data_IF_816816414034
#
_entry.id   IF_816816414034
#
_cell.length_a   1.000
_cell.length_b   1.000
_cell.length_c   1.000
_cell.angle_alpha   90.00
_cell.angle_beta   90.00
_cell.angle_gamma   90.00
#
_symmetry.space_group_name_H-M   'P 1'
#
loop_
_entity.id
_entity.type
_entity.pdbx_description
1 polymer ?
#
# COMPACT_ATOMS: atom_id res chain seq x y z
N UNK A 1 16.77 -21.94 -21.77
CA UNK A 1 16.33 -21.91 -20.88
C UNK A 1 15.54 -20.55 -20.60
N UNK A 2 14.49 -20.43 -20.65
CA UNK A 2 13.09 -19.94 -20.35
C UNK A 2 13.34 -19.03 -18.92
N UNK A 3 13.63 -17.88 -18.84
CA UNK A 3 13.58 -16.53 -17.76
C UNK A 3 12.57 -16.09 -17.63
N UNK A 4 11.96 -15.80 -16.12
CA UNK A 4 11.01 -14.69 -15.98
C UNK A 4 11.70 -14.01 -15.12
N UNK A 5 11.22 -12.64 -14.81
CA UNK A 5 11.25 -11.41 -13.93
C UNK A 5 9.54 -11.41 -13.25
N UNK A 6 9.87 -11.20 -12.11
CA UNK A 6 8.57 -11.04 -11.13
C UNK A 6 9.20 -9.55 -10.75
N UNK A 7 7.83 -8.67 -11.03
CA UNK A 7 8.29 -6.85 -10.61
C UNK A 7 7.43 -6.84 -9.23
N UNK A 8 8.21 -6.91 -8.12
CA UNK A 8 7.59 -6.64 -6.81
C UNK A 8 7.63 -7.83 -5.73
N UNK A 9 8.79 -8.07 -4.69
CA UNK A 9 8.03 -9.07 -3.29
C UNK A 9 7.49 -8.46 -3.00
N UNK A 10 6.12 -8.35 -2.68
CA UNK A 10 4.88 -8.00 -1.73
C UNK A 10 4.49 -9.29 -2.22
N UNK A 11 3.48 -9.80 -1.15
CA UNK A 11 2.70 -11.03 -0.97
C UNK A 11 2.64 -11.99 -2.37
N UNK A 12 1.95 -10.99 -3.30
CA UNK A 12 1.70 -11.90 -4.58
C UNK A 12 2.94 -11.88 -5.71
N UNK A 13 4.09 -11.33 -5.37
CA UNK A 13 5.30 -11.38 -5.77
C UNK A 13 6.26 -12.94 -5.06
N UNK A 14 5.77 -12.85 -3.83
CA UNK A 14 6.10 -14.11 -2.71
C UNK A 14 5.61 -15.36 -3.10
N UNK A 15 4.37 -14.99 -3.97
CA UNK A 15 3.57 -16.08 -3.77
C UNK A 15 3.76 -16.78 -5.53
N UNK A 16 4.42 -16.22 -5.91
CA UNK A 16 4.73 -16.21 -7.46
C UNK A 16 5.87 -16.83 -7.16
N UNK A 17 7.29 -16.92 -6.52
CA UNK A 17 8.23 -17.39 -6.40
C UNK A 17 8.04 -18.46 -5.42
N UNK A 18 7.20 -18.75 -4.67
CA UNK A 18 7.11 -20.11 -3.67
C UNK A 18 6.31 -20.99 -4.93
N UNK A 19 5.48 -19.95 -6.02
CA UNK A 19 4.77 -21.66 -6.69
C UNK A 19 6.08 -22.49 -7.48
N UNK A 20 6.99 -21.34 -8.09
CA UNK A 20 7.74 -22.39 -8.85
C UNK A 20 8.65 -22.98 -7.88
N UNK A 21 9.24 -22.43 -6.97
CA UNK A 21 9.99 -23.22 -5.85
C UNK A 21 9.19 -24.30 -5.38
N UNK A 22 7.66 -24.23 -5.40
CA UNK A 22 7.00 -26.14 -5.09
C UNK A 22 6.91 -26.78 -6.16
N UNK A 23 6.82 -26.30 -7.22
CA UNK A 23 6.80 -26.86 -8.72
C UNK A 23 8.61 -27.96 -9.09
N UNK A 24 9.31 -26.62 -8.76
CA UNK A 24 10.22 -27.90 -8.50
C UNK A 24 10.73 -28.73 -7.89
N UNK A 25 10.31 -28.93 -6.76
CA UNK A 25 10.46 -29.68 -5.07
C UNK A 25 9.65 -30.91 -6.01
N UNK A 26 8.30 -30.98 -6.75
CA UNK A 26 7.81 -31.89 -7.24
C UNK A 26 8.40 -32.41 -8.58
N UNK A 27 9.65 -31.80 -9.00
CA UNK A 27 10.06 -32.61 -9.97
C UNK A 27 9.90 -31.80 -11.45
N UNK A 28 8.93 -30.19 -11.23
CA UNK A 28 8.61 -29.88 -13.03
C UNK A 28 10.19 -29.33 -12.97
N UNK A 29 10.18 -29.48 -14.50
CA UNK A 29 10.84 -28.52 -14.89
C UNK A 29 10.50 -26.56 -14.70
N UNK A 30 11.28 -25.87 -14.33
CA UNK A 30 11.10 -24.51 -13.61
C UNK A 30 11.60 -23.29 -14.42
N UNK A 31 11.76 -22.19 -14.93
CA UNK A 31 12.40 -21.08 -15.65
C UNK A 31 13.52 -20.89 -14.45
N UNK A 32 14.36 -19.77 -14.62
CA UNK A 32 15.19 -18.82 -13.93
C UNK A 32 14.10 -17.97 -13.60
N UNK A 33 14.13 -17.30 -12.36
CA UNK A 33 13.11 -16.42 -11.95
C UNK A 33 14.13 -15.45 -11.34
N UNK A 34 14.04 -14.32 -11.41
CA UNK A 34 14.45 -13.32 -10.58
C UNK A 34 13.39 -12.46 -10.54
N UNK A 35 13.20 -11.99 -9.69
CA UNK A 35 12.62 -10.72 -8.50
C UNK A 35 13.01 -9.31 -8.43
N UNK A 36 12.70 -8.32 -8.40
CA UNK A 36 12.99 -7.21 -8.36
C UNK A 36 12.42 -6.34 -7.42
N UNK A 37 13.23 -5.84 -5.98
CA UNK A 37 12.35 -5.32 -5.15
C UNK A 37 13.17 -4.21 -4.99
N UNK A 38 11.94 -3.14 -4.64
CA UNK A 38 12.45 -1.50 -4.81
C UNK A 38 13.06 -1.27 -3.20
N UNK A 39 12.04 -2.12 -2.22
CA UNK A 39 12.76 -1.51 -0.71
C UNK A 39 14.16 -2.78 -0.46
N UNK A 40 14.52 -2.98 0.41
CA UNK A 40 15.72 -3.00 1.45
C UNK A 40 15.09 -4.75 1.76
N UNK A 41 14.16 -4.92 1.86
CA UNK A 41 13.15 -6.44 2.12
C UNK A 41 12.28 -6.45 1.78
N UNK A 42 11.56 -7.45 1.47
CA UNK A 42 10.40 -8.19 1.15
C UNK A 42 8.86 -7.93 1.97
N UNK A 43 7.65 -8.27 1.56
CA UNK A 43 6.66 -8.13 2.47
C UNK A 43 6.17 -6.76 1.38
N UNK A 44 6.32 -6.12 0.40
CA UNK A 44 5.42 -4.94 -0.16
C UNK A 44 4.84 -4.17 0.70
N UNK A 45 3.50 -4.15 0.60
CA UNK A 45 2.76 -2.85 1.97
C UNK A 45 2.97 -3.57 3.40
N UNK A 46 3.58 -5.14 3.46
CA UNK A 46 3.10 -5.61 5.10
C UNK A 46 4.89 -4.97 5.75
N UNK A 47 5.33 -4.97 5.36
CA UNK A 47 7.22 -4.58 5.31
C UNK A 47 6.63 -2.40 5.94
N UNK A 48 6.49 -2.21 7.05
CA UNK A 48 6.20 -1.13 7.74
C UNK A 48 7.77 -0.26 7.70
N UNK A 49 7.50 1.12 7.16
CA UNK A 49 7.91 2.06 7.50
C UNK A 49 7.56 3.37 7.98
N UNK A 50 8.29 3.78 9.46
CA UNK A 50 7.72 5.07 10.04
C UNK A 50 7.70 6.52 8.44
N UNK A 51 8.99 6.19 7.26
CA UNK A 51 8.92 6.99 6.32
C UNK A 51 7.82 7.38 5.80
N UNK A 52 7.71 8.66 5.32
CA UNK A 52 6.63 9.17 4.31
C UNK A 52 7.23 9.81 2.86
N UNK A 53 6.66 10.42 1.71
CA UNK A 53 7.44 11.26 0.86
C UNK A 53 8.49 9.99 0.62
N UNK A 54 9.80 10.48 0.57
CA UNK A 54 10.96 10.05 -0.24
C UNK A 54 11.97 9.40 0.61
N UNK A 55 12.60 7.61 0.42
CA UNK A 55 13.61 7.24 1.17
C UNK A 55 14.85 7.89 1.12
N UNK A 56 15.59 7.08 1.48
CA UNK A 56 17.57 7.90 1.60
C UNK A 56 18.01 7.62 0.07
N UNK A 57 17.12 7.18 -0.96
CA UNK A 57 17.81 7.03 -2.61
C UNK A 57 17.05 7.92 -3.24
N UNK A 58 15.96 8.70 -2.60
CA UNK A 58 15.02 9.31 -3.46
C UNK A 58 13.82 9.01 -4.30
N UNK A 59 13.87 7.47 -3.72
CA UNK A 59 12.71 6.68 -4.10
C UNK A 59 11.32 6.91 -3.30
N UNK A 60 10.12 7.26 -4.05
CA UNK A 60 9.06 7.54 -3.53
C UNK A 60 8.70 6.29 -2.43
N UNK A 61 7.88 6.39 -1.07
CA UNK A 61 7.69 5.83 -0.46
C UNK A 61 6.24 5.19 -0.88
N UNK A 62 6.42 3.45 -0.78
CA UNK A 62 5.26 2.84 -1.81
C UNK A 62 4.40 2.48 -0.12
N UNK A 63 4.88 2.02 0.65
CA UNK A 63 4.03 1.95 1.54
C UNK A 63 3.09 2.81 2.44
N UNK A 64 1.63 2.47 2.36
CA UNK A 64 1.15 2.82 3.14
C UNK A 64 0.59 2.32 4.58
N UNK A 65 0.99 1.29 5.16
CA UNK A 65 1.00 0.93 6.46
C UNK A 65 0.82 2.09 7.72
N UNK A 66 0.48 1.80 8.40
CA UNK A 66 0.72 2.56 9.37
C UNK A 66 0.75 1.70 11.15
N UNK A 67 1.07 2.21 12.24
CA UNK A 67 1.64 1.50 13.16
C UNK A 67 0.47 0.24 13.71
N UNK A 68 -0.18 0.92 14.40
CA UNK A 68 -1.34 0.00 14.74
C UNK A 68 -2.48 -0.44 13.93
N UNK A 69 -2.02 -0.77 12.84
CA UNK A 69 -3.21 -0.94 11.80
C UNK A 69 -3.55 -2.96 12.31
N UNK A 70 -4.59 -3.16 12.31
CA UNK A 70 -5.11 -4.33 12.48
C UNK A 70 -5.87 -4.75 11.19
N UNK A 71 -5.82 -6.22 10.64
CA UNK A 71 -6.20 -6.65 9.47
C UNK A 71 -7.65 -6.67 9.81
N UNK A 72 -8.45 -6.34 8.46
CA UNK A 72 -10.00 -6.12 8.34
C UNK A 72 -9.75 -7.25 8.17
N UNK A 73 -9.39 -8.54 7.33
CA UNK A 73 -9.68 -9.82 7.12
C UNK A 73 -9.00 -10.73 8.09
N UNK A 74 -10.35 -11.51 8.16
CA UNK A 74 -10.05 -12.85 9.63
C UNK A 74 -8.58 -13.51 8.58
N UNK A 75 -7.64 -13.97 9.52
CA UNK A 75 -6.37 -14.84 9.45
C UNK A 75 -6.99 -16.01 8.35
N UNK A 76 -8.38 -16.63 8.77
CA UNK A 76 -8.70 -18.19 7.98
C UNK A 76 -8.67 -17.45 6.46
N UNK A 77 -9.31 -16.27 6.35
CA UNK A 77 -9.19 -15.82 5.03
C UNK A 77 -7.58 -15.34 3.99
N UNK A 78 -6.52 -15.44 4.98
CA UNK A 78 -5.17 -15.10 4.85
C UNK A 78 -3.99 -16.15 5.05
N UNK A 79 -4.77 -17.23 5.20
CA UNK A 79 -3.69 -18.27 5.24
C UNK A 79 -3.15 -18.91 3.85
N UNK A 80 -2.48 -19.05 3.91
CA UNK A 80 -1.52 -19.82 2.27
C UNK A 80 -1.81 -20.89 2.83
N UNK A 81 -2.13 -21.74 1.50
CA UNK A 81 -2.32 -23.24 1.79
C UNK A 81 -1.22 -23.86 2.10
N UNK A 82 -0.23 -23.80 1.96
CA UNK A 82 1.22 -24.58 2.10
C UNK A 82 1.72 -24.29 3.76
N UNK A 83 1.28 -23.08 4.28
CA UNK A 83 2.25 -22.50 5.37
C UNK A 83 0.71 -22.23 5.86
N UNK A 84 0.39 -22.63 7.61
CA UNK A 84 -0.62 -22.25 8.96
C UNK A 84 -0.06 -21.39 9.53
N UNK A 85 -0.89 -20.68 9.79
CA UNK A 85 -0.85 -19.73 11.26
C UNK A 85 -0.33 -20.28 12.62
N UNK A 86 -0.87 -21.65 12.67
CA UNK A 86 -0.47 -22.32 14.21
C UNK A 86 0.95 -23.46 13.86
N UNK A 87 0.83 -23.49 12.71
CA UNK A 87 2.31 -23.95 12.10
C UNK A 87 3.22 -23.00 12.73
N UNK A 88 3.19 -21.98 12.16
CA UNK A 88 4.16 -20.78 12.10
C UNK A 88 4.32 -20.14 13.53
N UNK A 89 3.18 -19.99 14.55
CA UNK A 89 3.65 -19.32 15.74
C UNK A 89 3.28 -20.35 16.93
N UNK A 90 3.32 -22.10 16.64
CA UNK A 90 3.24 -22.97 17.88
C UNK A 90 2.17 -22.36 18.50
N UNK A 91 0.93 -21.60 18.70
CA UNK A 91 -0.32 -21.01 19.16
C UNK A 91 -0.97 -20.66 18.47
N UNK A 92 -2.26 -20.80 18.85
CA UNK A 92 -3.79 -19.85 18.29
C UNK A 92 -3.28 -18.18 18.78
N UNK A 93 -3.39 -18.29 16.61
CA UNK A 93 -3.55 -16.46 16.57
C UNK A 93 -4.86 -15.84 16.58
N UNK A 94 -4.93 -14.79 17.31
CA UNK A 94 -6.76 -13.88 16.62
C UNK A 94 -7.30 -13.90 15.43
N UNK A 95 -8.25 -14.10 15.22
CA UNK A 95 -8.79 -14.27 14.04
C UNK A 95 -8.33 -12.75 13.18
N UNK A 96 -8.18 -11.38 13.75
CA UNK A 96 -8.24 -9.93 12.95
C UNK A 96 -6.67 -10.19 13.86
N UNK A 97 -5.51 -9.94 13.33
CA UNK A 97 -4.02 -10.34 13.80
C UNK A 97 -3.40 -8.84 13.73
N UNK A 98 -2.75 -8.51 14.76
CA UNK A 98 -2.50 -6.87 14.18
C UNK A 98 -1.03 -6.89 12.98
N UNK A 99 -0.78 -5.82 12.21
CA UNK A 99 0.06 -6.10 10.66
C UNK A 99 1.67 -6.70 11.15
N UNK A 100 2.14 -6.11 12.85
CA UNK A 100 3.37 -7.24 12.66
C UNK A 100 3.27 -8.81 12.91
N UNK A 101 1.94 -9.40 13.20
CA UNK A 101 1.72 -11.18 13.41
C UNK A 101 2.05 -10.77 11.46
N UNK A 102 0.56 -10.44 10.84
CA UNK A 102 0.78 -10.90 9.47
C UNK A 102 2.53 -10.58 8.53
N UNK A 103 3.07 -9.50 8.94
CA UNK A 103 4.16 -9.19 9.02
C UNK A 103 5.46 -10.75 9.04
N UNK A 104 5.30 -10.99 10.12
CA UNK A 104 6.35 -11.81 10.75
C UNK A 104 6.03 -13.23 10.45
N UNK A 105 4.42 -13.26 9.91
CA UNK A 105 3.77 -14.90 9.02
C UNK A 105 4.28 -14.87 8.03
N UNK A 106 4.01 -13.88 6.97
CA UNK A 106 4.60 -13.64 5.54
C UNK A 106 6.17 -13.43 5.39
N UNK A 107 6.86 -13.42 6.39
CA UNK A 107 8.21 -13.78 6.29
C UNK A 107 8.79 -15.13 6.88
N UNK A 108 8.05 -15.61 7.47
CA UNK A 108 8.51 -17.22 8.22
C UNK A 108 8.09 -18.12 7.02
N UNK A 109 7.08 -17.63 5.81
CA UNK A 109 6.82 -18.52 4.74
C UNK A 109 7.59 -18.31 4.06
N UNK A 110 8.16 -16.62 3.51
CA UNK A 110 9.14 -17.13 2.63
C UNK A 110 10.36 -17.44 2.84
N UNK A 111 11.27 -17.66 4.41
CA UNK A 111 12.30 -17.70 5.07
C UNK A 111 11.92 -20.12 4.76
N UNK A 112 11.35 -20.15 5.25
CA UNK A 112 10.75 -21.41 4.85
C UNK A 112 10.76 -22.25 3.16
N UNK A 113 10.70 -21.23 2.49
CA UNK A 113 9.97 -21.26 0.95
C UNK A 113 11.84 -21.53 0.25
N UNK A 114 13.62 -20.63 0.76
CA UNK A 114 14.16 -20.57 0.29
C UNK A 114 14.49 -20.16 -0.60
N UNK A 115 13.34 -19.18 -0.78
CA UNK A 115 13.52 -18.15 -2.30
C UNK A 115 13.99 -17.01 -2.39
N UNK A 116 14.50 -16.47 -1.14
CA UNK A 116 15.11 -14.91 -1.01
C UNK A 116 16.45 -14.78 -1.95
N UNK A 117 17.32 -15.86 -2.65
CA UNK A 117 18.14 -15.46 -3.12
C UNK A 117 18.08 -15.37 -4.84
N UNK A 118 16.09 -15.44 -4.85
CA UNK A 118 15.62 -15.13 -6.39
C UNK A 118 15.55 -13.61 -6.65
N UNK A 119 15.45 -12.82 -5.15
CA UNK A 119 14.88 -11.75 -5.31
C UNK A 119 16.54 -10.18 -5.13
N UNK A 120 16.31 -9.66 -5.81
CA UNK A 120 17.25 -8.30 -6.24
C UNK A 120 16.86 -7.07 -5.50
N UNK A 121 16.97 -6.98 -4.17
CA UNK A 121 16.49 -5.69 -3.56
C UNK A 121 17.36 -4.57 -3.67
N UNK A 122 16.82 -3.50 -3.18
CA UNK A 122 17.28 -1.76 -3.78
C UNK A 122 17.45 -2.05 -5.69
N UNK A 123 16.82 -2.71 -5.97
CA UNK A 123 16.33 -2.98 -7.14
C UNK A 123 14.82 -2.31 -7.99
N UNK A 124 14.62 -1.57 -8.34
CA UNK A 124 12.94 -0.72 -8.48
C UNK A 124 13.60 -1.05 -10.33
N UNK A 125 12.13 -1.32 -10.73
CA UNK A 125 12.39 -1.22 -11.63
C UNK A 125 12.11 -0.07 -12.67
N UNK A 126 12.57 0.45 -13.64
CA UNK A 126 12.08 1.76 -14.46
C UNK A 126 11.56 1.61 -15.75
N UNK A 127 11.96 0.50 -16.53
CA UNK A 127 11.09 0.26 -17.99
C UNK A 127 10.93 -1.45 -17.85
N UNK A 128 10.06 -1.68 -18.93
CA UNK A 128 9.67 -2.80 -19.34
C UNK A 128 8.97 -2.66 -20.60
N UNK A 129 9.81 -3.19 -21.75
CA UNK A 129 9.51 -3.00 -23.14
C UNK A 129 9.11 -4.61 -23.75
N UNK A 130 8.44 -4.67 -24.56
CA UNK A 130 8.14 -6.36 -24.96
C UNK A 130 8.87 -6.10 -26.94
N UNK A 131 9.79 -6.23 -27.09
CA UNK A 131 9.78 -6.41 -29.10
C UNK A 131 9.04 -7.70 -29.18
N UNK A 132 8.10 -7.40 -30.39
CA UNK A 132 7.51 -8.24 -31.06
C UNK A 132 7.93 -9.34 -31.94
N UNK A 133 9.15 -8.84 -32.53
CA UNK A 133 10.33 -9.68 -33.81
C UNK A 133 10.77 -11.12 -32.56
N UNK A 134 11.39 -10.57 -31.86
CA UNK A 134 11.88 -11.53 -31.08
C UNK A 134 11.13 -12.14 -29.80
N UNK A 135 9.81 -11.66 -29.39
CA UNK A 135 9.21 -11.98 -28.67
C UNK A 135 9.68 -12.14 -27.34
N UNK A 136 10.70 -11.17 -26.93
CA UNK A 136 10.88 -11.17 -25.65
C UNK A 136 10.77 -9.80 -24.78
N UNK A 137 11.11 -9.53 -23.71
CA UNK A 137 10.79 -8.63 -22.95
C UNK A 137 12.01 -8.37 -22.60
N UNK A 138 12.33 -6.98 -22.04
CA UNK A 138 13.45 -6.04 -21.75
C UNK A 138 13.02 -5.21 -20.54
N UNK A 139 13.69 -5.45 -19.17
CA UNK A 139 13.49 -5.17 -18.39
C UNK A 139 14.96 -4.07 -17.56
N UNK A 140 14.45 -3.02 -17.24
CA UNK A 140 15.42 -1.84 -17.06
C UNK A 140 15.58 -1.99 -15.29
N UNK A 141 16.46 -2.43 -14.96
CA UNK A 141 16.12 -2.13 -13.25
C UNK A 141 17.11 -1.40 -12.86
N UNK A 142 16.96 -0.42 -11.77
CA UNK A 142 18.30 0.70 -10.87
C UNK A 142 18.84 -0.25 -10.15
N UNK A 143 19.80 -0.92 -9.80
CA UNK A 143 20.45 -0.95 -8.62
C UNK A 143 20.95 0.57 -7.98
N UNK A 144 20.22 0.60 -6.70
CA UNK A 144 20.32 2.24 -5.86
C UNK A 144 21.53 1.97 -5.26
N UNK A 145 22.50 1.07 -4.61
CA UNK A 145 23.77 0.87 -4.21
C UNK A 145 24.68 1.46 -5.19
N UNK A 146 24.20 0.83 -6.32
CA UNK A 146 25.59 1.35 -7.40
C UNK A 146 25.03 2.34 -7.72
N UNK A 147 23.88 2.53 -8.19
CA UNK A 147 23.69 3.85 -8.80
C UNK A 147 23.60 3.68 -10.30
N UNK A 148 23.91 2.34 -10.58
CA UNK A 148 23.35 1.91 -12.09
C UNK A 148 22.12 1.69 -12.45
N UNK A 149 21.73 1.87 -13.57
CA UNK A 149 21.04 1.08 -14.58
C UNK A 149 21.26 0.23 -15.59
N UNK A 150 20.55 -1.80 -15.47
CA UNK A 150 20.63 -2.55 -16.15
C UNK A 150 19.46 -3.19 -17.05
N UNK A 151 19.70 -3.06 -18.07
CA UNK A 151 19.08 -4.09 -18.56
C UNK A 151 18.69 -5.69 -19.03
N UNK A 152 17.99 -6.44 -18.75
CA UNK A 152 18.18 -7.67 -18.87
C UNK A 152 16.74 -8.45 -20.02
N UNK A 153 17.43 -9.08 -20.65
CA UNK A 153 15.93 -9.75 -21.46
C UNK A 153 15.60 -11.37 -20.43
N UNK A 154 14.29 -11.41 -20.86
CA UNK A 154 13.42 -11.91 -20.21
C UNK A 154 12.05 -12.90 -21.57
N UNK A 155 11.63 -14.60 -21.46
CA UNK A 155 10.69 -14.49 -21.99
C UNK A 155 9.14 -13.91 -21.56
N UNK A 156 9.45 -13.94 -19.97
CA UNK A 156 7.85 -13.17 -19.62
C UNK A 156 8.48 -12.66 -18.38
N UNK A 157 7.08 -11.37 -18.08
CA UNK A 157 7.19 -10.41 -16.87
C UNK A 157 5.97 -10.79 -16.03
N UNK A 158 6.46 -10.88 -14.81
CA UNK A 158 4.94 -10.83 -13.92
C UNK A 158 4.98 -9.85 -13.10
N UNK A 159 3.93 -8.79 -13.30
CA UNK A 159 4.06 -7.53 -12.42
C UNK A 159 3.01 -7.74 -11.22
N UNK A 160 3.48 -7.46 -10.03
CA UNK A 160 3.12 -7.77 -9.19
C UNK A 160 3.66 -6.61 -7.88
N UNK A 161 3.83 -5.40 -8.54
CA UNK A 161 3.98 -4.42 -7.59
C UNK A 161 2.95 -3.32 -6.80
N UNK A 162 1.99 -3.95 -6.65
CA UNK A 162 0.38 -3.67 -5.82
C UNK A 162 -0.24 -2.75 -6.73
N UNK A 163 -0.96 -1.88 -5.81
CA UNK A 163 -1.87 -0.95 -6.21
C UNK A 163 -2.48 0.20 -5.27
N UNK A 164 -1.74 0.27 -3.90
CA UNK A 164 -1.95 1.48 -2.95
C UNK A 164 -0.73 2.15 -2.93
N UNK A 165 -0.51 2.88 -3.70
CA UNK A 165 0.64 3.49 -3.79
C UNK A 165 0.87 4.97 -3.89
N UNK A 166 -0.36 5.45 -4.69
CA UNK A 166 -0.67 6.96 -5.26
C UNK A 166 -1.35 7.08 -4.69
N UNK A 167 -1.37 8.15 -3.83
CA UNK A 167 -2.51 9.13 -3.09
C UNK A 167 -3.45 9.87 -4.48
N UNK A 168 -4.66 9.63 -4.28
CA UNK A 168 -5.89 10.67 -4.46
C UNK A 168 -5.88 11.55 -3.82
N UNK A 169 -5.19 13.13 -3.88
CA UNK A 169 -5.53 14.43 -3.25
C UNK A 169 -6.19 15.22 -3.88
N UNK A 170 -7.50 15.17 -3.44
CA UNK A 170 -8.20 16.64 -3.96
C UNK A 170 -7.51 17.81 -3.11
N UNK A 171 -8.11 19.07 -4.23
CA UNK A 171 -8.22 20.35 -4.18
C UNK A 171 -9.14 20.84 -2.75
N UNK A 172 -9.16 21.45 -2.15
CA UNK A 172 -10.25 22.48 -1.61
C UNK A 172 -9.28 23.77 -1.74
N UNK A 173 -10.01 24.76 -2.10
CA UNK A 173 -10.19 26.34 -1.89
C UNK A 173 -9.48 26.33 -0.20
N UNK A 174 -8.17 27.26 -0.50
CA UNK A 174 -7.69 27.11 1.04
C UNK A 174 -6.69 26.42 1.44
N UNK A 175 -6.48 25.24 0.65
CA UNK A 175 -5.82 24.50 1.29
C UNK A 175 -4.03 24.80 1.33
N UNK A 176 -3.73 25.95 0.89
CA UNK A 176 -2.66 26.18 0.74
C UNK A 176 -2.36 27.21 2.00
N UNK A 177 -3.28 27.67 2.70
CA UNK A 177 -3.33 28.84 3.25
C UNK A 177 -3.46 27.89 4.73
N UNK A 178 -3.88 26.77 5.21
CA UNK A 178 -3.96 26.05 5.99
C UNK A 178 -3.00 26.11 7.03
N UNK A 179 -3.19 26.32 8.29
CA UNK A 179 -2.20 26.70 9.43
C UNK A 179 -1.32 25.11 9.93
N UNK A 180 -2.77 24.49 10.27
CA UNK A 180 -2.19 23.22 10.57
C UNK A 180 -1.40 21.97 9.39
N UNK A 181 -1.78 20.49 9.84
CA UNK A 181 -0.95 19.69 9.22
C UNK A 181 -1.95 19.18 8.01
N UNK A 182 -2.12 19.14 6.55
CA UNK A 182 -2.63 18.38 5.51
C UNK A 182 -1.91 16.95 5.55
N UNK A 183 -2.52 15.70 5.41
CA UNK A 183 -2.25 14.57 4.87
C UNK A 183 -2.48 13.40 4.72
N UNK A 184 -2.32 13.26 3.39
CA UNK A 184 -2.96 11.61 2.79
C UNK A 184 -3.09 10.62 3.84
N UNK A 185 -4.16 9.94 3.73
CA UNK A 185 -4.10 8.43 4.70
C UNK A 185 -2.93 7.52 4.31
N UNK A 186 -2.57 7.51 2.76
CA UNK A 186 -1.12 6.91 2.43
C UNK A 186 -0.19 7.24 3.27
N UNK A 187 0.26 9.15 3.83
CA UNK A 187 1.21 8.94 4.93
C UNK A 187 1.34 9.48 6.28
N UNK A 188 -0.36 8.64 6.68
CA UNK A 188 -0.48 8.12 8.00
C UNK A 188 0.20 7.12 8.48
N UNK A 189 1.05 7.42 9.96
CA UNK A 189 2.04 6.38 10.34
C UNK A 189 1.71 6.31 11.93
N UNK A 190 0.84 7.18 12.28
CA UNK A 190 0.91 7.35 14.20
C UNK A 190 -0.24 8.10 14.51
N UNK A 191 -1.61 7.36 15.09
CA UNK A 191 -2.37 7.91 15.76
C UNK A 191 -2.18 8.92 17.04
N UNK A 192 -0.65 8.79 17.52
CA UNK A 192 -0.55 9.51 18.44
C UNK A 192 -0.29 10.88 18.25
N UNK A 193 0.31 10.90 17.03
CA UNK A 193 0.63 12.62 16.61
C UNK A 193 -0.60 13.59 16.73
N UNK A 194 -2.04 12.89 16.98
CA UNK A 194 -3.09 13.59 16.93
C UNK A 194 -4.19 13.86 18.28
N UNK A 195 -3.13 13.02 19.55
CA UNK A 195 -3.67 13.39 21.12
C UNK A 195 -3.74 14.94 21.02
N UNK A 196 -5.38 14.88 21.65
CA UNK A 196 -5.54 16.39 22.08
C UNK A 196 -5.73 17.40 21.07
N UNK A 197 -6.07 16.72 19.55
CA UNK A 197 -6.08 18.16 18.41
C UNK A 197 -7.82 17.40 18.51
N UNK A 198 -8.01 18.69 17.08
CA UNK A 198 -9.60 18.62 16.80
C UNK A 198 -8.46 18.21 15.20
N UNK A 199 -9.21 17.08 14.57
CA UNK A 199 -9.46 16.68 13.32
C UNK A 199 -10.82 16.66 12.43
N UNK A 200 -9.83 16.67 11.08
CA UNK A 200 -11.28 16.82 9.64
C UNK A 200 -10.48 15.67 9.22
N UNK A 201 -11.54 14.26 8.82
CA UNK A 201 -11.05 13.16 8.40
C UNK A 201 -12.09 14.12 6.72
N UNK A 202 -11.76 13.60 5.84
CA UNK A 202 -12.49 13.82 4.77
C UNK A 202 -12.54 12.13 4.13
N UNK A 203 -13.66 11.56 4.17
CA UNK A 203 -14.07 10.56 3.17
C UNK A 203 -14.51 9.73 4.26
N UNK A 204 -15.38 8.45 3.29
CA UNK A 204 -16.18 7.58 4.66
C UNK A 204 -15.78 6.04 4.55
N UNK A 205 -14.89 5.68 3.82
CA UNK A 205 -14.75 4.12 3.56
C UNK A 205 -13.54 3.53 5.24
N UNK A 206 -13.09 2.53 5.01
CA UNK A 206 -11.87 1.92 6.07
C UNK A 206 -11.04 2.36 6.40
N UNK A 207 -10.64 3.22 5.20
CA UNK A 207 -9.11 4.13 6.19
C UNK A 207 -9.70 5.40 6.95
N UNK A 208 -10.82 5.89 6.85
CA UNK A 208 -11.78 7.08 7.22
C UNK A 208 -11.94 6.62 8.93
N UNK A 209 -12.75 5.06 8.91
CA UNK A 209 -12.99 4.59 10.10
C UNK A 209 -12.01 4.27 10.83
N UNK A 210 -11.05 3.01 10.33
CA UNK A 210 -10.09 2.77 11.06
C UNK A 210 -9.02 3.86 11.59
N UNK A 211 -8.57 5.23 10.28
CA UNK A 211 -7.93 6.16 11.19
C UNK A 211 -8.26 6.44 12.41
N UNK A 212 -9.56 7.01 11.99
CA UNK A 212 -10.22 8.22 13.10
C UNK A 212 -10.45 6.96 14.31
N UNK A 213 -10.91 6.03 14.57
CA UNK A 213 -11.31 5.29 15.34
C UNK A 213 -10.05 4.77 16.35
N UNK A 214 -8.49 4.79 15.26
CA UNK A 214 -7.35 4.88 16.12
C UNK A 214 -7.76 6.47 16.35
N UNK A 215 -7.27 7.23 15.66
CA UNK A 215 -7.20 8.82 16.92
C UNK A 215 -8.04 8.95 17.86
N UNK A 216 -9.20 8.14 17.77
CA UNK A 216 -9.86 8.43 19.13
C UNK A 216 -9.26 7.92 19.93
N UNK A 217 -8.82 6.17 19.89
CA UNK A 217 -8.11 5.55 21.04
C UNK A 217 -7.03 6.04 21.48
N UNK A 218 -6.05 6.95 20.95
CA UNK A 218 -5.08 7.44 21.61
C UNK A 218 -5.49 9.50 21.48
N UNK A 219 -6.44 9.33 21.66
CA UNK A 219 -6.79 10.70 22.39
C UNK A 219 -6.40 12.01 21.61
N UNK A 220 -7.47 11.79 20.71
CA UNK A 220 -7.89 13.27 19.53
C UNK A 220 -8.97 13.72 20.45
N UNK A 221 -9.26 14.92 20.83
CA UNK A 221 -10.09 15.92 21.52
C UNK A 221 -11.55 15.76 20.63
N UNK A 222 -11.32 15.98 19.53
CA UNK A 222 -12.78 16.28 18.14
C UNK A 222 -12.40 15.10 16.55
N UNK A 223 -13.31 14.77 16.43
CA UNK A 223 -13.27 14.02 15.07
C UNK A 223 -14.15 14.20 14.15
N UNK A 224 -13.86 14.94 13.36
CA UNK A 224 -14.76 15.54 12.33
C UNK A 224 -14.84 14.77 11.26
N UNK A 225 -15.47 14.81 10.50
CA UNK A 225 -15.82 13.29 9.32
C UNK A 225 -16.94 14.01 8.63
N UNK A 226 -16.27 13.96 7.00
CA UNK A 226 -16.84 15.07 5.70
C UNK A 226 -16.64 14.06 4.60
N UNK A 227 -17.50 13.43 3.78
CA UNK A 227 -17.54 12.88 2.80
C UNK A 227 -19.29 13.46 1.78
N UNK A 228 -18.75 12.85 0.47
CA UNK A 228 -19.43 13.06 -0.52
C UNK A 228 -21.07 11.93 -0.59
N UNK A 229 -20.14 10.70 -0.42
CA UNK A 229 -21.15 9.67 0.04
C UNK A 229 -22.06 9.62 1.00
N UNK A 230 -22.15 10.79 2.33
CA UNK A 230 -23.26 11.05 2.99
C UNK A 230 -22.42 10.27 4.62
N UNK A 231 -23.58 9.74 5.44
CA UNK A 231 -23.01 9.59 6.77
C UNK A 231 -22.15 7.46 6.38
N UNK A 232 -21.65 7.62 7.21
CA UNK A 232 -21.20 6.36 7.44
C UNK A 232 -22.03 5.22 8.16
N UNK A 233 -22.72 5.60 8.65
CA UNK A 233 -24.21 4.87 9.37
C UNK A 233 -23.79 4.09 10.94
N UNK A 234 -22.41 4.38 11.42
CA UNK A 234 -22.52 4.09 12.63
C UNK A 234 -22.39 4.54 14.26
N UNK A 235 -22.48 3.68 15.32
CA UNK A 235 -22.53 4.37 16.24
C UNK A 235 -20.99 5.12 17.07
N UNK A 236 -21.21 5.93 16.38
CA UNK A 236 -19.51 6.94 16.92
C UNK A 236 -19.58 7.39 18.65
N UNK A 237 -18.48 7.43 19.00
CA UNK A 237 -18.04 7.93 20.11
C UNK A 237 -18.58 9.49 20.46
N UNK A 238 -18.84 10.04 21.30
CA UNK A 238 -18.88 11.34 21.99
C UNK A 238 -18.23 12.77 21.33
N UNK A 239 -16.86 11.97 20.75
CA UNK A 239 -16.36 13.18 20.35
C UNK A 239 -16.02 13.14 18.90
N UNK A 240 -17.30 12.32 18.28
CA UNK A 240 -16.60 12.00 16.77
C UNK A 240 -18.28 12.79 16.10
N UNK A 241 -17.90 14.06 15.24
CA UNK A 241 -19.06 14.22 14.43
C UNK A 241 -19.39 13.96 13.01
N UNK A 242 -20.03 14.19 12.14
CA UNK A 242 -20.56 13.66 10.63
C UNK A 242 -20.73 14.70 10.48
N UNK A 243 -20.21 15.30 9.37
CA UNK A 243 -20.81 16.54 8.61
C UNK A 243 -20.79 16.97 7.58
N UNK A 244 -21.58 18.06 6.75
CA UNK A 244 -21.75 17.79 5.34
C UNK A 244 -20.68 17.70 4.46
N UNK A 245 -20.84 18.23 3.28
CA UNK A 245 -19.58 18.19 2.58
C UNK A 245 -18.38 19.52 2.94
N UNK A 246 -17.00 19.01 2.97
CA UNK A 246 -16.49 20.41 2.88
C UNK A 246 -15.98 20.80 1.82
N UNK A 247 -16.35 22.75 2.09
CA UNK A 247 -16.29 23.88 0.56
C UNK A 247 -15.10 24.29 0.25
N UNK A 248 -14.50 25.01 1.10
CA UNK A 248 -13.33 25.85 1.43
C UNK A 248 -12.72 25.51 3.12
N UNK A 249 -11.34 25.92 3.11
CA UNK A 249 -10.49 26.09 4.32
C UNK A 249 -10.57 27.52 4.54
N UNK A 250 -10.17 28.33 5.55
CA UNK A 250 -9.92 29.53 6.25
C UNK A 250 -8.73 29.72 7.04
N UNK A 251 -7.50 30.03 7.24
CA UNK A 251 -6.76 29.60 8.37
C UNK A 251 -7.13 28.18 8.48
N UNK A 252 -7.51 28.17 9.85
CA UNK A 252 -7.66 26.51 10.44
C UNK A 252 -9.05 26.43 10.52
N UNK A 253 -10.23 27.28 9.73
CA UNK A 253 -12.02 27.39 9.73
C UNK A 253 -11.75 26.01 8.55
N UNK A 254 -12.68 25.09 9.07
CA UNK A 254 -13.16 24.35 7.91
C UNK A 254 -14.71 25.00 7.43
N UNK A 255 -14.81 25.16 6.71
CA UNK A 255 -16.45 25.24 5.70
C UNK A 255 -16.95 24.20 5.46
N UNK A 256 -18.26 24.15 5.58
CA UNK A 256 -19.06 23.03 4.90
C UNK A 256 -20.25 23.63 4.28
N UNK A 257 -20.56 22.94 3.81
CA UNK A 257 -22.05 23.30 2.06
C UNK A 257 -23.07 23.58 3.35
N UNK A 258 -23.76 23.88 4.43
CA UNK A 258 -24.20 24.01 4.96
C UNK A 258 -24.53 25.21 5.82
N UNK A 259 -23.19 25.91 5.82
CA UNK A 259 -22.87 26.92 6.73
C UNK A 259 -21.96 26.40 7.60
N UNK A 260 -21.96 25.50 8.42
CA UNK A 260 -21.28 25.14 9.68
C UNK A 260 -19.78 25.56 9.12
N UNK A 261 -19.03 25.58 10.32
CA UNK A 261 -17.44 26.04 10.64
C UNK A 261 -16.96 24.90 11.94
N UNK A 262 -15.90 24.68 11.26
CA UNK A 262 -15.18 23.86 12.59
C UNK A 262 -13.74 24.38 12.50
N UNK A 263 -13.07 24.63 14.00
CA UNK A 263 -11.79 24.79 13.71
C UNK A 263 -11.30 23.30 13.90
N UNK A 264 -10.05 23.31 13.10
CA UNK A 264 -9.06 21.85 13.13
C UNK A 264 -7.79 22.35 13.06
N UNK A 265 -6.98 21.40 13.82
CA UNK A 265 -5.54 21.20 14.11
C UNK A 265 -4.73 20.28 12.86
N UNK A 266 -5.33 19.45 12.26
CA UNK A 266 -5.32 18.57 10.93
C UNK A 266 -6.30 18.28 9.87
N UNK A 267 -5.69 18.11 8.90
CA UNK A 267 -7.01 17.21 8.22
C UNK A 267 -6.31 15.58 7.27
N UNK A 268 -7.32 15.05 7.44
CA UNK A 268 -6.51 13.41 7.16
C UNK A 268 -7.30 13.15 5.47
N UNK A 269 -7.00 13.17 4.61
CA UNK A 269 -7.36 12.57 3.51
C UNK A 269 -7.58 11.50 3.42
N UNK A 270 -8.65 10.62 3.63
CA UNK A 270 -9.22 9.24 3.43
C UNK A 270 -9.60 9.28 2.01
N UNK A 271 -8.92 10.03 0.96
CA UNK A 271 -9.98 9.58 -0.52
C UNK A 271 -9.28 9.07 -1.10
N UNK A 272 -9.15 7.77 -0.75
CA UNK A 272 -8.75 6.72 -1.73
C UNK A 272 -7.23 7.06 -2.68
N UNK A 273 -6.86 6.15 -3.18
CA UNK A 273 -5.54 5.99 -4.12
C UNK A 273 -5.95 5.99 -5.51
N UNK A 274 -5.13 6.49 -5.97
CA UNK A 274 -5.25 6.92 -7.45
C UNK A 274 -5.50 4.66 -8.18
N UNK A 275 -6.47 4.57 -8.82
CA UNK A 275 -6.46 3.38 -9.51
C UNK A 275 -6.19 4.16 -11.02
N UNK A 276 -5.10 3.46 -11.02
CA UNK A 276 -4.65 3.32 -12.70
C UNK A 276 -5.39 2.77 -13.33
N UNK A 277 -6.24 3.16 -13.80
CA UNK A 277 -7.50 2.27 -14.95
C UNK A 277 -7.64 1.06 -14.77
N UNK A 278 -9.10 0.90 -14.39
CA UNK A 278 -9.37 -0.99 -15.05
C UNK A 278 -8.65 -0.77 -16.49
N UNK A 279 -8.35 -2.24 -16.27
CA UNK A 279 -7.75 -2.53 -17.64
C UNK A 279 -8.65 -2.93 -19.34
N UNK A 280 -10.11 -2.92 -18.45
CA UNK A 280 -11.40 -2.64 -19.57
C UNK A 280 -10.90 -1.14 -20.05
N UNK A 281 -10.59 -0.16 -19.62
CA UNK A 281 -10.78 0.97 -19.59
C UNK A 281 -9.34 1.67 -20.55
N UNK A 282 -8.68 0.80 -20.71
CA UNK A 282 -7.94 1.34 -21.74
C UNK A 282 -7.45 1.32 -22.71
N UNK A 283 -8.05 2.00 -23.85
CA UNK A 283 -7.73 1.72 -25.21
C UNK A 283 -6.04 2.33 -25.57
N UNK A 284 -5.29 1.64 -25.18
CA UNK A 284 -4.30 1.53 -26.08
C UNK A 284 -2.87 2.28 -25.22
N UNK A 285 -2.77 2.88 -24.18
CA UNK A 285 -1.29 2.93 -23.80
C UNK A 285 -0.99 2.53 -22.61
N UNK A 286 0.42 2.19 -22.31
CA UNK A 286 0.77 1.52 -21.19
C UNK A 286 1.49 3.33 -20.20
N UNK A 287 1.14 3.36 -19.25
CA UNK A 287 1.53 3.79 -18.30
C UNK A 287 2.26 2.99 -16.93
N UNK A 288 3.32 2.99 -16.53
CA UNK A 288 4.31 2.18 -15.30
C UNK A 288 3.56 2.68 -14.42
N UNK A 289 2.74 1.95 -13.48
CA UNK A 289 1.86 2.15 -12.27
C UNK A 289 -0.10 2.06 -12.75
N UNK A 290 0.05 1.64 -13.88
CA UNK A 290 -1.14 1.02 -14.14
C UNK A 290 -1.06 -0.50 -14.69
N UNK A 291 -2.22 -1.61 -14.85
CA UNK A 291 -2.14 -2.46 -15.10
C UNK A 291 -1.87 -2.20 -16.55
N UNK A 292 -1.21 -3.54 -16.94
CA UNK A 292 -1.26 -4.11 -18.62
C UNK A 292 -1.18 -5.49 -18.07
N UNK A 293 -2.14 -6.30 -19.11
CA UNK A 293 -1.70 -7.85 -19.87
C UNK A 293 -1.76 -7.26 -20.83
N UNK A 294 -0.34 -7.48 -21.22
CA UNK A 294 -0.11 -7.96 -22.77
C UNK A 294 -0.17 -9.20 -23.27
N UNK A 295 -1.50 -8.96 -24.24
CA UNK A 295 -1.73 -10.06 -24.84
C UNK A 295 -0.39 -10.90 -25.71
#
# INVERSE_FOLDING_TARGET
MTRVAVIGAGPSGLAMLRAFASAAEQGAEVPEVVCYEKQDDWGGLWNYTWRTGVDEYGESVHGSMYRYLWSNGPKECLEFADYGFEEHFGKPIASYPPREVLWDYIRGRVEKSGVRDQIRFRSPVRNVTFDPDAGMFTVAAHDLKAGTVASEEYDHVVVASGHFSVPNVPHYPGFERFLGRILHAHDFRDATEFTDKDILIVGASYSAEDIGSQCHKYGANRIYCTSRAGSMGYDWPDNWEELPILTHVDGNTVHFSDGQTRDVHAIILCTCLLYTSDAADERSSVALGGRRIIK
#
